data_IF_472586944790
#
_entry.id   IF_472586944790
#
_cell.length_a   1.000
_cell.length_b   1.000
_cell.length_c   1.000
_cell.angle_alpha   90.00
_cell.angle_beta   90.00
_cell.angle_gamma   90.00
#
_symmetry.space_group_name_H-M   'P 1'
#
loop_
_entity.id
_entity.type
_entity.pdbx_description
1 polymer ?
#
# COMPACT_ATOMS: atom_id res chain seq x y z
N UNK A 1 60.26 17.96 37.65
CA UNK A 1 60.35 17.06 36.75
C UNK A 1 60.22 15.81 37.62
N UNK A 2 61.23 15.47 38.21
CA UNK A 2 61.05 14.00 38.29
C UNK A 2 60.24 13.36 39.29
N UNK A 3 59.84 13.90 39.79
CA UNK A 3 58.65 13.65 40.95
C UNK A 3 57.42 13.26 40.04
N UNK A 4 57.28 13.71 39.12
CA UNK A 4 55.90 13.47 37.80
C UNK A 4 56.61 12.26 37.29
N UNK A 5 57.04 11.73 36.80
CA UNK A 5 57.59 10.73 36.29
C UNK A 5 57.66 9.52 36.97
N UNK A 6 57.94 9.80 38.47
CA UNK A 6 57.41 8.18 38.96
C UNK A 6 56.50 8.08 39.55
N UNK A 7 55.57 9.34 39.48
CA UNK A 7 54.11 8.05 39.53
C UNK A 7 53.63 8.31 38.28
N UNK A 8 53.91 8.39 36.98
CA UNK A 8 53.86 7.86 35.94
C UNK A 8 53.93 6.39 35.97
N UNK A 9 55.29 6.26 36.02
CA UNK A 9 55.80 4.77 35.97
C UNK A 9 54.64 3.96 37.15
N UNK A 10 54.51 4.25 37.98
CA UNK A 10 54.40 3.28 39.02
C UNK A 10 52.59 3.00 38.71
N UNK A 11 51.48 4.30 37.78
CA UNK A 11 50.17 3.95 37.58
C UNK A 11 50.06 3.16 36.17
N UNK A 12 51.20 3.32 35.06
CA UNK A 12 51.51 2.43 34.45
C UNK A 12 50.86 1.11 33.73
N UNK A 13 50.97 0.09 34.72
CA UNK A 13 50.88 -0.76 34.80
C UNK A 13 49.23 -1.18 35.17
N UNK A 14 48.76 -0.33 35.98
CA UNK A 14 47.13 -0.49 36.32
C UNK A 14 46.57 0.17 35.60
N UNK A 15 46.55 1.50 34.98
CA UNK A 15 46.05 1.88 33.44
C UNK A 15 46.31 0.60 32.10
N UNK A 16 47.21 0.00 31.81
CA UNK A 16 47.61 -1.11 31.47
C UNK A 16 46.32 -2.08 31.30
N UNK A 17 46.31 -2.38 32.58
CA UNK A 17 45.50 -3.17 33.47
C UNK A 17 43.77 -2.86 32.88
N UNK A 18 43.42 -1.79 33.24
CA UNK A 18 42.04 -1.47 32.85
C UNK A 18 41.52 -0.82 31.97
N UNK A 19 42.58 -1.04 30.74
CA UNK A 19 43.09 -1.00 29.39
C UNK A 19 42.32 -2.00 28.75
N UNK A 20 43.31 -2.99 28.77
CA UNK A 20 43.12 -4.68 28.80
C UNK A 20 41.76 -4.79 28.99
N UNK A 21 40.97 -4.55 30.22
CA UNK A 21 39.65 -4.90 30.68
C UNK A 21 38.52 -4.04 29.99
N UNK A 22 38.77 -3.35 29.91
CA UNK A 22 37.98 -2.50 29.06
C UNK A 22 38.30 -2.97 27.60
N UNK A 23 39.03 -3.37 26.91
CA UNK A 23 39.21 -4.05 25.43
C UNK A 23 38.32 -5.72 25.60
N UNK A 24 38.77 -6.12 26.74
CA UNK A 24 37.65 -7.76 26.84
C UNK A 24 36.05 -7.27 27.31
N UNK A 25 35.85 -6.34 27.88
CA UNK A 25 34.42 -6.16 28.39
C UNK A 25 33.80 -5.04 26.84
N UNK A 26 34.58 -4.59 25.85
CA UNK A 26 34.22 -4.01 24.52
C UNK A 26 34.10 -5.17 23.62
N UNK A 27 34.88 -6.15 23.46
CA UNK A 27 35.08 -7.31 22.73
C UNK A 27 33.89 -8.38 23.05
N UNK A 28 33.74 -8.53 24.46
CA UNK A 28 32.42 -9.41 24.87
C UNK A 28 31.15 -8.83 24.55
N UNK A 29 30.83 -7.32 24.65
CA UNK A 29 29.95 -6.42 24.77
C UNK A 29 29.61 -6.68 22.86
N UNK A 30 30.47 -6.73 22.10
CA UNK A 30 30.49 -6.72 20.84
C UNK A 30 30.20 -8.02 20.02
N UNK A 31 30.31 -8.78 20.63
CA UNK A 31 29.71 -10.10 20.32
C UNK A 31 28.18 -10.50 20.85
N UNK A 32 27.54 -9.71 22.11
CA UNK A 32 26.34 -9.86 22.30
C UNK A 32 25.43 -8.64 22.27
N UNK A 33 25.82 -8.05 21.73
CA UNK A 33 25.17 -6.66 21.31
C UNK A 33 25.85 -6.09 20.30
N UNK A 34 24.67 -6.16 19.12
CA UNK A 34 25.13 -6.22 17.64
C UNK A 34 24.08 -4.76 17.29
N UNK A 35 24.56 -3.41 17.55
CA UNK A 35 24.39 -2.07 17.46
C UNK A 35 24.67 -1.72 16.18
N UNK A 36 23.55 -1.54 15.09
CA UNK A 36 23.46 -0.98 13.97
C UNK A 36 22.36 -0.11 14.10
N UNK A 37 23.09 0.86 13.29
CA UNK A 37 22.47 2.47 12.73
C UNK A 37 22.21 2.81 11.10
N UNK A 38 21.37 2.63 10.68
CA UNK A 38 20.77 3.06 9.32
C UNK A 38 20.84 4.17 9.52
N UNK A 39 22.02 5.02 8.68
CA UNK A 39 22.68 6.58 8.26
C UNK A 39 21.93 6.78 7.11
N UNK A 40 21.20 5.70 6.81
CA UNK A 40 20.87 5.72 4.75
C UNK A 40 19.25 6.71 5.12
N UNK A 41 19.33 7.84 4.00
CA UNK A 41 18.20 8.58 4.56
C UNK A 41 16.98 7.77 4.17
N UNK A 42 16.75 6.57 3.15
CA UNK A 42 15.96 5.78 3.34
C UNK A 42 15.61 4.58 4.19
N UNK A 43 16.54 4.31 5.39
CA UNK A 43 16.51 3.17 5.79
C UNK A 43 16.49 1.87 5.03
N UNK A 44 17.66 1.65 4.47
CA UNK A 44 17.86 1.16 3.13
C UNK A 44 18.33 -0.75 3.86
N UNK A 45 18.78 -0.50 4.93
CA UNK A 45 18.88 -1.58 5.60
C UNK A 45 18.07 -1.78 6.96
N UNK A 46 17.32 -1.11 7.09
CA UNK A 46 16.01 -1.44 7.80
C UNK A 46 14.88 -1.59 7.09
N UNK A 47 14.09 -2.86 7.87
CA UNK A 47 12.97 -3.21 7.27
C UNK A 47 12.21 -2.01 7.79
N UNK A 48 10.83 -1.71 6.57
CA UNK A 48 9.98 -0.99 6.62
C UNK A 48 9.67 -1.20 7.90
N UNK A 49 8.44 -0.15 8.83
CA UNK A 49 7.45 -0.81 9.59
C UNK A 49 6.35 -1.75 8.96
N UNK A 50 5.64 -1.37 8.03
CA UNK A 50 4.99 -2.60 7.10
C UNK A 50 5.67 -3.46 7.18
N UNK A 51 6.41 -3.98 6.46
CA UNK A 51 7.33 -5.38 6.54
C UNK A 51 7.55 -6.04 7.81
N UNK A 52 8.20 -5.25 9.10
CA UNK A 52 7.77 -5.84 10.41
C UNK A 52 6.48 -5.91 10.54
N UNK A 53 5.29 -5.24 10.65
CA UNK A 53 3.70 -5.49 11.15
C UNK A 53 3.23 -6.70 10.17
N UNK A 54 3.89 -7.21 9.24
CA UNK A 54 3.42 -8.22 8.38
C UNK A 54 3.92 -9.99 9.18
N UNK A 55 5.38 -9.34 9.31
CA UNK A 55 6.20 -10.51 9.84
C UNK A 55 5.41 -10.90 11.28
N UNK A 56 4.57 -9.55 12.27
CA UNK A 56 4.48 -9.70 13.83
C UNK A 56 2.86 -11.16 13.14
N UNK A 57 2.58 -10.85 12.19
CA UNK A 57 1.07 -11.49 11.79
C UNK A 57 1.17 -12.87 11.62
N UNK A 58 2.48 -13.29 11.41
CA UNK A 58 2.88 -14.83 10.69
C UNK A 58 3.46 -15.10 12.00
N UNK A 59 2.53 -15.78 12.97
CA UNK A 59 3.09 -16.79 14.11
C UNK A 59 3.61 -18.24 13.18
N UNK A 60 4.92 -19.00 13.30
CA UNK A 60 4.92 -20.09 12.67
C UNK A 60 6.40 -20.12 11.53
N UNK A 61 6.89 -21.10 11.31
CA UNK A 61 8.17 -20.84 10.48
C UNK A 61 7.81 -20.79 9.17
N UNK A 62 8.64 -19.92 8.45
CA UNK A 62 8.57 -19.16 7.14
C UNK A 62 10.25 -20.01 6.77
N UNK A 63 9.81 -20.54 5.73
CA UNK A 63 10.68 -21.24 4.84
C UNK A 63 10.98 -20.27 3.76
N UNK A 64 12.30 -19.70 3.48
CA UNK A 64 12.66 -19.02 2.14
C UNK A 64 14.26 -20.05 1.33
N UNK A 65 13.43 -20.06 0.12
CA UNK A 65 14.69 -20.93 -1.00
C UNK A 65 14.96 -20.03 -1.68
N UNK A 66 16.02 -19.83 -2.11
CA UNK A 66 16.66 -19.36 -3.24
C UNK A 66 17.41 -20.39 -4.07
N UNK A 67 16.65 -19.96 -5.36
CA UNK A 67 17.28 -20.72 -6.30
C UNK A 67 17.95 -19.91 -6.85
N UNK A 68 19.52 -20.05 -7.07
CA UNK A 68 20.52 -19.63 -7.31
C UNK A 68 21.67 -19.91 -7.48
N UNK A 69 22.36 -19.94 -9.25
CA UNK A 69 23.72 -20.18 -9.17
C UNK A 69 24.80 -19.51 -8.49
N UNK A 70 26.07 -20.46 -8.22
CA UNK A 70 27.00 -19.67 -7.98
C UNK A 70 27.96 -18.37 -8.80
N UNK A 71 27.77 -18.99 -10.00
CA UNK A 71 27.85 -18.03 -11.12
C UNK A 71 26.90 -17.49 -11.85
N UNK A 72 26.33 -16.45 -12.30
CA UNK A 72 25.67 -15.75 -13.00
C UNK A 72 26.37 -15.15 -13.92
N UNK A 73 26.35 -15.31 -15.25
CA UNK A 73 27.06 -14.58 -16.45
C UNK A 73 26.76 -13.02 -16.59
N UNK A 74 25.88 -12.42 -16.19
CA UNK A 74 24.99 -11.18 -15.81
C UNK A 74 24.96 -10.39 -14.35
N UNK A 75 24.81 -10.76 -13.65
CA UNK A 75 25.12 -10.61 -12.02
C UNK A 75 26.25 -11.08 -11.13
N UNK A 76 26.76 -12.13 -11.57
CA UNK A 76 28.15 -12.56 -10.44
C UNK A 76 27.20 -13.67 -9.54
N UNK A 77 27.73 -13.42 -8.62
CA UNK A 77 27.05 -14.08 -7.36
C UNK A 77 25.93 -13.29 -6.83
N UNK A 78 24.91 -13.97 -7.00
CA UNK A 78 23.77 -13.85 -6.95
C UNK A 78 23.17 -14.10 -5.35
N UNK A 79 24.05 -14.92 -4.58
CA UNK A 79 24.09 -15.44 -3.47
C UNK A 79 23.89 -15.08 -2.26
N UNK A 80 24.65 -13.61 -2.38
CA UNK A 80 25.58 -12.58 -1.52
C UNK A 80 24.26 -11.75 -1.45
N UNK A 81 23.71 -10.62 -2.27
CA UNK A 81 22.46 -10.01 -2.24
C UNK A 81 21.26 -10.48 -1.54
N UNK A 82 21.05 -11.86 -1.93
CA UNK A 82 19.86 -12.75 -1.65
C UNK A 82 19.95 -12.31 -0.05
N UNK A 83 21.04 -12.91 0.65
CA UNK A 83 21.61 -13.54 1.83
C UNK A 83 21.39 -12.17 2.80
N UNK A 84 21.81 -11.34 2.30
CA UNK A 84 22.31 -10.03 2.96
C UNK A 84 20.51 -9.15 2.89
N UNK A 85 19.53 -9.18 1.98
CA UNK A 85 17.99 -9.20 1.99
C UNK A 85 17.64 -9.86 2.91
N UNK A 86 17.76 -11.48 2.83
CA UNK A 86 17.10 -11.87 4.01
C UNK A 86 17.44 -12.18 5.12
N UNK A 87 18.28 -11.82 5.52
CA UNK A 87 18.98 -11.58 6.59
C UNK A 87 18.34 -10.80 7.50
N UNK A 88 17.82 -9.58 6.80
CA UNK A 88 17.27 -8.37 7.50
C UNK A 88 15.91 -8.76 7.86
N UNK A 89 15.30 -9.51 7.86
CA UNK A 89 13.74 -10.63 7.67
C UNK A 89 14.69 -11.57 9.24
N UNK A 90 15.09 -12.79 8.77
CA UNK A 90 15.93 -13.04 10.20
C UNK A 90 16.19 -12.93 11.40
N UNK A 91 16.42 -11.50 11.23
CA UNK A 91 16.96 -10.73 12.43
C UNK A 91 15.31 -10.43 13.41
N UNK A 92 14.28 -10.11 12.45
CA UNK A 92 13.18 -9.89 12.95
C UNK A 92 11.98 -11.37 13.23
N UNK A 93 12.49 -12.03 12.27
CA UNK A 93 11.34 -13.44 12.56
C UNK A 93 13.05 -14.59 12.51
N UNK A 94 12.96 -15.20 13.95
CA UNK A 94 14.09 -15.71 14.37
C UNK A 94 13.88 -17.38 13.71
N UNK A 95 12.21 -17.92 13.81
CA UNK A 95 12.03 -18.71 13.28
C UNK A 95 11.89 -19.08 11.58
N UNK A 96 12.59 -18.04 10.80
CA UNK A 96 12.53 -18.07 9.51
C UNK A 96 14.07 -18.61 9.03
N UNK A 97 13.67 -19.76 8.29
CA UNK A 97 14.75 -20.97 7.80
C UNK A 97 14.84 -20.26 6.38
N UNK A 98 16.32 -20.43 6.36
CA UNK A 98 16.99 -19.90 4.84
C UNK A 98 17.34 -20.72 4.43
N UNK A 99 17.57 -20.83 3.03
CA UNK A 99 18.36 -22.28 2.07
C UNK A 99 18.53 -22.07 0.68
N UNK A 100 19.82 -21.84 0.29
CA UNK A 100 20.00 -22.29 -1.08
C UNK A 100 19.85 -23.14 -1.62
N UNK A 101 19.53 -23.52 -3.09
CA UNK A 101 19.28 -24.77 -4.25
C UNK A 101 19.98 -23.69 -5.26
N UNK A 102 21.30 -24.87 -5.85
CA UNK A 102 21.95 -24.64 -6.90
C UNK A 102 20.93 -25.29 -8.31
N UNK A 103 19.82 -24.59 -9.39
CA UNK A 103 19.66 -25.44 -9.76
C UNK A 103 20.03 -25.77 -10.80
N UNK A 104 21.30 -25.57 -11.34
CA UNK A 104 22.61 -26.04 -11.94
C UNK A 104 22.62 -27.77 -11.20
N UNK A 105 23.16 -27.94 -10.06
CA UNK A 105 23.18 -28.90 -9.68
C UNK A 105 21.89 -29.75 -8.91
N UNK A 106 20.83 -29.14 -9.00
CA UNK A 106 19.66 -30.02 -8.56
C UNK A 106 18.24 -29.93 -9.58
N UNK A 107 18.41 -30.04 -10.55
CA UNK A 107 17.24 -29.16 -11.57
C UNK A 107 15.94 -29.65 -11.33
N UNK A 108 16.25 -31.24 -11.03
CA UNK A 108 14.49 -31.37 -10.53
C UNK A 108 13.94 -31.18 -9.18
N UNK A 109 15.00 -30.50 -8.29
CA UNK A 109 14.16 -29.64 -7.15
C UNK A 109 13.58 -28.79 -7.76
N UNK A 110 14.19 -27.76 -8.46
CA UNK A 110 14.14 -26.65 -9.16
C UNK A 110 12.77 -26.63 -9.91
N UNK A 111 12.68 -27.54 -11.01
CA UNK A 111 11.40 -27.95 -11.39
C UNK A 111 10.43 -28.44 -10.76
N UNK A 112 10.48 -29.08 -9.37
CA UNK A 112 9.36 -29.66 -8.33
C UNK A 112 9.03 -28.44 -7.94
N UNK A 113 9.57 -27.46 -7.60
CA UNK A 113 9.40 -25.98 -6.94
C UNK A 113 8.48 -24.94 -8.27
N UNK A 114 8.65 -25.16 -9.34
CA UNK A 114 7.99 -24.33 -10.28
C UNK A 114 8.82 -23.39 -11.12
N UNK A 115 10.27 -22.89 -10.39
CA UNK A 115 11.12 -21.92 -10.44
C UNK A 115 11.51 -21.92 -12.19
N UNK A 116 11.63 -20.65 -12.39
CA UNK A 116 11.30 -19.98 -13.67
C UNK A 116 12.52 -19.25 -14.17
N UNK A 117 13.32 -18.98 -13.45
CA UNK A 117 14.07 -17.63 -13.47
C UNK A 117 15.87 -17.97 -12.23
N UNK A 118 16.75 -17.82 -12.81
CA UNK A 118 17.83 -17.79 -11.67
C UNK A 118 17.98 -16.90 -10.81
N UNK A 119 17.78 -17.04 -9.43
CA UNK A 119 17.62 -16.08 -8.59
C UNK A 119 16.37 -15.64 -7.59
N UNK A 120 15.39 -16.60 -8.27
CA UNK A 120 14.09 -16.98 -7.84
C UNK A 120 14.06 -17.43 -6.34
N UNK A 121 13.13 -16.51 -5.55
CA UNK A 121 12.42 -16.95 -4.38
C UNK A 121 11.59 -17.87 -4.07
N UNK A 122 11.68 -18.97 -2.95
CA UNK A 122 10.12 -19.63 -3.22
C UNK A 122 10.04 -19.43 -1.76
N UNK A 123 9.11 -18.60 -1.45
CA UNK A 123 8.67 -18.13 0.20
C UNK A 123 7.44 -19.34 0.49
N UNK A 124 7.57 -20.29 1.70
CA UNK A 124 6.74 -21.36 1.97
C UNK A 124 6.55 -21.18 3.76
N UNK A 125 4.92 -20.72 3.57
CA UNK A 125 4.36 -21.06 5.14
C UNK A 125 2.86 -21.21 5.32
N UNK A 126 2.89 -22.27 6.10
CA UNK A 126 1.91 -22.84 6.32
C UNK A 126 1.30 -23.86 5.42
N UNK A 127 1.93 -24.66 4.08
CA UNK A 127 1.93 -25.04 3.06
C UNK A 127 1.59 -24.73 1.78
N UNK A 128 1.40 -23.23 2.01
CA UNK A 128 1.34 -22.61 0.37
C UNK A 128 2.64 -21.55 0.23
N UNK A 129 2.96 -21.87 -0.98
CA UNK A 129 3.81 -21.46 -1.58
C UNK A 129 3.80 -20.10 -2.53
N UNK A 130 4.56 -19.10 -2.41
CA UNK A 130 4.76 -17.59 -3.05
C UNK A 130 6.08 -17.97 -4.13
N UNK A 131 6.15 -17.12 -5.02
CA UNK A 131 7.67 -17.24 -5.92
C UNK A 131 7.83 -15.76 -6.19
N UNK A 132 9.15 -15.38 -6.13
CA UNK A 132 9.61 -13.85 -6.39
C UNK A 132 10.62 -14.21 -7.18
N UNK A 133 10.41 -13.59 -8.34
CA UNK A 133 11.34 -13.56 -9.28
C UNK A 133 12.20 -12.14 -9.02
N UNK A 134 11.97 -10.76 -8.19
CA UNK A 134 12.69 -9.71 -8.11
C UNK A 134 13.02 -9.61 -6.75
N UNK A 135 14.16 -9.12 -6.16
CA UNK A 135 14.46 -8.64 -4.69
C UNK A 135 14.49 -7.63 -4.62
N UNK A 136 13.45 -7.50 -4.10
CA UNK A 136 12.93 -6.05 -3.61
C UNK A 136 11.96 -6.22 -2.54
N UNK A 137 12.16 -5.42 -1.18
CA UNK A 137 11.48 -5.33 -0.12
C UNK A 137 9.76 -5.15 -0.29
N UNK A 138 9.54 -4.63 -1.24
CA UNK A 138 7.69 -4.50 -1.62
C UNK A 138 7.23 -5.60 -2.11
N UNK A 139 7.88 -6.64 -3.29
CA UNK A 139 7.46 -7.87 -3.39
C UNK A 139 7.54 -9.00 -2.33
N UNK A 140 8.41 -8.68 -2.11
CA UNK A 140 8.27 -9.49 -1.19
C UNK A 140 7.90 -9.48 0.42
N UNK A 141 7.06 -7.75 0.61
CA UNK A 141 6.59 -7.87 1.64
C UNK A 141 4.55 -7.88 0.83
N UNK A 142 4.85 -7.79 0.08
CA UNK A 142 3.08 -8.34 -0.69
C UNK A 142 3.48 -9.70 -0.51
N UNK A 143 4.45 -10.56 -1.13
CA UNK A 143 4.18 -12.05 -1.01
C UNK A 143 3.61 -12.81 0.38
N UNK A 144 4.41 -12.19 1.43
CA UNK A 144 4.50 -12.32 3.25
C UNK A 144 2.57 -12.31 3.33
N UNK A 145 2.28 -11.16 2.66
CA UNK A 145 0.82 -11.15 3.23
C UNK A 145 -0.22 -11.40 2.62
N UNK A 146 0.13 -12.07 1.25
CA UNK A 146 -0.76 -13.31 0.45
C UNK A 146 -0.52 -14.66 1.54
N UNK A 147 0.88 -14.93 1.83
CA UNK A 147 0.95 -15.82 2.44
C UNK A 147 0.09 -15.67 4.19
N UNK A 148 0.49 -14.53 4.78
CA UNK A 148 -0.53 -14.21 6.05
C UNK A 148 -1.66 -14.72 5.97
N UNK A 149 -2.48 -14.36 5.07
CA UNK A 149 -3.80 -13.96 4.61
C UNK A 149 -4.82 -15.71 5.08
N UNK A 150 -3.79 -16.33 4.91
CA UNK A 150 -4.64 -18.17 5.35
C UNK A 150 -5.31 -18.42 4.00
N UNK A 151 -6.17 -17.81 2.90
CA UNK A 151 -7.30 -18.17 1.96
C UNK A 151 -7.04 -17.23 0.70
N UNK A 152 -7.30 -17.49 -0.16
CA UNK A 152 -7.78 -16.69 -1.39
C UNK A 152 -9.33 -15.55 -0.47
N UNK A 153 -9.06 -14.31 -0.78
CA UNK A 153 -10.18 -13.61 -0.37
C UNK A 153 -10.42 -13.40 -2.21
N UNK A 154 -12.26 -13.74 -2.35
CA UNK A 154 -12.48 -13.95 -3.65
C UNK A 154 -13.69 -12.49 -3.60
N UNK A 155 -13.14 -11.92 -4.39
CA UNK A 155 -13.69 -10.01 -5.04
C UNK A 155 -14.80 -10.56 -5.97
N UNK A 156 -16.08 -10.58 -6.19
CA UNK A 156 -16.91 -10.77 -7.20
C UNK A 156 -17.20 -8.93 -7.46
N UNK A 157 -17.34 -8.88 -8.97
CA UNK A 157 -17.38 -8.06 -9.78
C UNK A 157 -18.95 -7.68 -10.46
N UNK A 158 -20.07 -7.60 -10.25
CA UNK A 158 -21.08 -7.31 -11.02
C UNK A 158 -20.73 -7.22 -12.48
N UNK A 159 -21.51 -7.84 -13.33
CA UNK A 159 -21.14 -7.59 -15.19
C UNK A 159 -22.78 -7.57 -15.30
N UNK A 160 -22.85 -7.21 -16.44
CA UNK A 160 -23.82 -7.44 -17.54
C UNK A 160 -24.60 -6.38 -17.82
N UNK A 161 -24.88 -5.26 -17.49
CA UNK A 161 -25.26 -4.17 -17.99
C UNK A 161 -24.32 -2.74 -18.04
N UNK A 162 -23.18 -2.93 -18.26
CA UNK A 162 -22.25 -2.43 -18.76
C UNK A 162 -21.81 -1.38 -17.62
N UNK A 163 -21.78 -2.40 -16.43
CA UNK A 163 -20.54 -2.26 -15.58
C UNK A 163 -19.15 -2.04 -15.92
N UNK A 164 -18.41 -1.02 -14.86
CA UNK A 164 -17.06 -1.33 -14.56
C UNK A 164 -16.50 -2.27 -14.49
N UNK A 165 -15.29 -2.45 -15.48
CA UNK A 165 -14.88 -4.15 -15.17
C UNK A 165 -13.61 -4.08 -14.24
N UNK A 166 -13.12 -5.02 -12.90
CA UNK A 166 -11.66 -5.11 -12.70
C UNK A 166 -10.70 -5.78 -13.66
N UNK A 167 -11.68 -6.57 -14.51
CA UNK A 167 -10.38 -6.64 -15.86
C UNK A 167 -10.35 -5.91 -17.12
N UNK A 168 -10.74 -5.17 -17.32
CA UNK A 168 -11.17 -3.91 -18.33
C UNK A 168 -10.08 -2.59 -18.38
N UNK A 169 -9.55 -2.62 -19.77
CA UNK A 169 -8.64 -1.55 -20.22
C UNK A 169 -9.14 -0.24 -20.24
N UNK A 170 -10.17 -0.10 -20.11
CA UNK A 170 -11.00 1.70 -20.90
C UNK A 170 -10.52 2.28 -19.61
N UNK A 171 -10.62 3.70 -20.09
CA UNK A 171 -10.07 4.48 -19.04
C UNK A 171 -10.96 4.91 -17.99
N UNK A 172 -12.52 3.99 -18.06
CA UNK A 172 -13.64 4.23 -17.31
C UNK A 172 -13.64 2.70 -16.49
N UNK A 173 -12.98 1.99 -16.73
CA UNK A 173 -12.64 0.81 -16.51
C UNK A 173 -11.70 0.50 -14.83
N UNK A 174 -11.76 -0.45 -14.28
CA UNK A 174 -11.27 -0.89 -12.91
C UNK A 174 -10.31 -1.78 -13.19
N UNK A 175 -9.52 -2.22 -13.96
CA UNK A 175 -8.42 -2.91 -15.00
C UNK A 175 -7.15 -2.65 -13.64
N UNK A 176 -6.75 -1.15 -13.75
CA UNK A 176 -6.12 -1.14 -13.29
C UNK A 176 -6.01 -1.76 -11.71
N UNK A 177 -6.84 -1.15 -11.05
CA UNK A 177 -7.15 -1.46 -9.29
C UNK A 177 -7.30 -2.90 -9.57
N UNK A 178 -8.37 -3.85 -9.81
CA UNK A 178 -7.58 -5.40 -10.08
C UNK A 178 -6.69 -6.05 -10.64
N UNK A 179 -6.07 -5.18 -10.98
CA UNK A 179 -4.61 -5.95 -10.88
C UNK A 179 -3.72 -5.88 -9.65
N UNK A 180 -4.17 -4.42 -8.96
CA UNK A 180 -3.10 -4.11 -7.71
C UNK A 180 -4.10 -4.91 -6.58
N UNK A 181 -5.68 -5.36 -6.85
CA UNK A 181 -6.30 -6.26 -5.89
C UNK A 181 -5.16 -7.67 -6.06
N UNK A 182 -5.31 -7.87 -7.45
CA UNK A 182 -4.71 -9.34 -7.43
C UNK A 182 -3.18 -9.63 -7.04
N UNK A 183 -2.01 -8.43 -7.33
CA UNK A 183 -0.89 -8.20 -6.46
C UNK A 183 -0.62 -8.50 -4.64
N UNK A 184 -2.16 -7.76 -4.54
CA UNK A 184 -2.29 -8.19 -2.86
C UNK A 184 -2.81 -8.98 -2.17
N UNK A 185 -3.35 -10.28 -3.22
CA UNK A 185 -3.68 -11.55 -2.70
C UNK A 185 -5.56 -11.90 -2.85
N UNK A 186 -5.87 -10.99 -3.44
CA UNK A 186 -7.40 -10.98 -3.69
C UNK A 186 -7.27 -11.75 -5.43
N UNK A 187 -8.51 -12.48 -4.97
CA UNK A 187 -8.94 -13.46 -6.50
C UNK A 187 -10.10 -12.46 -6.99
N UNK A 188 -10.16 -11.84 -8.24
CA UNK A 188 -11.26 -10.93 -8.29
C UNK A 188 -11.54 -12.01 -9.81
N UNK A 189 -13.30 -12.16 -9.58
CA UNK A 189 -14.27 -12.66 -10.65
C UNK A 189 -15.50 -11.74 -11.03
N UNK A 190 -15.40 -11.61 -12.53
CA UNK A 190 -16.62 -11.45 -12.84
C UNK A 190 -17.84 -12.23 -12.61
N UNK A 191 -18.87 -11.64 -12.29
CA UNK A 191 -20.40 -12.33 -11.87
C UNK A 191 -21.54 -11.94 -12.65
N UNK A 192 -22.31 -12.46 -13.03
CA UNK A 192 -23.19 -12.21 -13.95
C UNK A 192 -24.57 -13.11 -13.65
N UNK A 193 -25.09 -12.05 -12.74
CA UNK A 193 -26.65 -12.36 -12.02
C UNK A 193 -27.66 -12.57 -12.84
N UNK A 194 -27.78 -12.46 -14.42
CA UNK A 194 -28.57 -13.01 -15.42
C UNK A 194 -28.64 -14.47 -15.66
N UNK A 195 -26.83 -14.88 -15.40
CA UNK A 195 -26.77 -16.07 -15.90
C UNK A 195 -26.25 -16.75 -14.33
N UNK A 196 -26.18 -16.61 -13.73
CA UNK A 196 -25.98 -17.42 -12.38
C UNK A 196 -26.84 -16.95 -11.48
N UNK A 197 -26.89 -18.19 -10.42
CA UNK A 197 -28.35 -18.07 -10.04
C UNK A 197 -28.38 -17.47 -8.62
N UNK A 198 -27.04 -17.59 -7.90
CA UNK A 198 -27.17 -15.90 -6.70
C UNK A 198 -25.57 -15.76 -6.32
N UNK A 199 -25.21 -14.65 -5.96
CA UNK A 199 -23.93 -14.67 -5.63
C UNK A 199 -23.39 -15.82 -4.78
N UNK A 200 -22.25 -16.50 -5.34
CA UNK A 200 -21.73 -17.38 -4.53
C UNK A 200 -21.19 -17.31 -2.86
N UNK A 201 -21.32 -18.18 -2.43
CA UNK A 201 -20.78 -18.09 -0.66
C UNK A 201 -19.67 -17.63 -0.22
N UNK A 202 -18.39 -18.00 -0.77
CA UNK A 202 -17.71 -18.14 -0.66
C UNK A 202 -17.03 -16.42 -1.16
N UNK A 203 -17.81 -16.02 -1.72
CA UNK A 203 -17.75 -14.47 -2.32
C UNK A 203 -17.51 -13.09 -1.36
N UNK A 204 -16.29 -12.95 -0.82
CA UNK A 204 -15.78 -12.51 0.36
C UNK A 204 -16.02 -10.94 0.27
N UNK A 205 -16.13 -10.25 -0.73
CA UNK A 205 -16.91 -8.92 -1.36
C UNK A 205 -16.98 -8.91 -2.53
N UNK A 206 -18.65 -8.32 -2.30
CA UNK A 206 -19.11 -7.56 -3.87
C UNK A 206 -18.70 -6.83 -4.26
N UNK A 207 -18.85 -6.35 -5.68
CA UNK A 207 -18.40 -4.89 -6.13
C UNK A 207 -19.46 -4.60 -6.64
N UNK A 208 -20.07 -3.33 -6.38
CA UNK A 208 -21.02 -3.00 -7.49
C UNK A 208 -20.91 -1.62 -7.68
N UNK A 209 -20.55 -1.16 -9.53
CA UNK A 209 -19.93 -0.32 -10.06
C UNK A 209 -21.53 0.17 -11.03
N UNK A 210 -22.19 1.25 -11.09
CA UNK A 210 -23.05 1.80 -11.80
C UNK A 210 -23.57 1.22 -12.97
N UNK A 211 -24.75 0.38 -13.31
CA UNK A 211 -24.70 -0.15 -14.50
C UNK A 211 -24.79 0.51 -15.47
N UNK A 212 -25.00 0.72 -16.66
CA UNK A 212 -25.45 1.67 -17.96
C UNK A 212 -26.63 1.19 -18.53
N UNK A 213 -27.53 0.44 -18.42
CA UNK A 213 -28.77 0.13 -18.50
C UNK A 213 -30.11 -1.11 -17.36
N UNK A 214 -30.74 -0.82 -17.28
CA UNK A 214 -31.71 -1.58 -15.65
C UNK A 214 -31.12 -2.89 -15.84
N UNK A 215 -30.85 -3.28 -14.81
CA UNK A 215 -30.79 -4.45 -14.09
C UNK A 215 -32.37 -5.29 -13.82
N UNK A 216 -32.14 -6.60 -14.15
CA UNK A 216 -33.58 -7.17 -13.98
C UNK A 216 -34.09 -7.38 -12.35
N UNK A 217 -35.48 -6.82 -12.21
CA UNK A 217 -35.95 -7.52 -10.50
C UNK A 217 -35.51 -8.64 -9.99
N UNK A 218 -35.02 -9.62 -10.35
CA UNK A 218 -34.64 -10.97 -10.38
C UNK A 218 -33.52 -10.78 -9.53
N UNK A 219 -32.30 -9.92 -10.67
CA UNK A 219 -31.15 -9.59 -9.94
C UNK A 219 -30.89 -8.77 -8.93
N UNK A 220 -31.99 -7.63 -9.29
CA UNK A 220 -31.63 -6.84 -7.21
C UNK A 220 -31.97 -7.45 -6.46
N UNK A 221 -32.67 -8.71 -6.51
CA UNK A 221 -33.33 -9.19 -5.58
C UNK A 221 -32.47 -10.51 -4.81
N UNK A 222 -31.11 -10.72 -5.97
CA UNK A 222 -29.97 -12.08 -5.78
C UNK A 222 -29.31 -10.88 -5.17
N UNK A 223 -29.10 -9.88 -5.17
CA UNK A 223 -27.95 -8.78 -4.61
C UNK A 223 -28.68 -8.75 -3.13
N UNK A 224 -29.73 -8.43 -2.88
CA UNK A 224 -30.67 -8.03 -1.63
C UNK A 224 -30.63 -9.53 -0.88
N UNK A 225 -30.78 -10.89 -1.38
CA UNK A 225 -30.35 -11.52 -0.75
C UNK A 225 -29.09 -11.72 0.07
N UNK A 226 -27.85 -11.36 -0.98
CA UNK A 226 -26.62 -11.68 -0.36
C UNK A 226 -26.23 -11.02 1.05
N UNK A 227 -26.76 -9.26 0.91
CA UNK A 227 -26.73 -8.64 1.96
C UNK A 227 -27.77 -9.06 3.11
N UNK A 228 -29.04 -9.21 2.67
CA UNK A 228 -29.76 -10.20 3.87
C UNK A 228 -28.85 -11.38 4.83
N UNK A 229 -27.68 -12.07 4.19
CA UNK A 229 -27.02 -13.14 4.75
C UNK A 229 -25.99 -12.57 5.52
N UNK A 230 -25.37 -11.03 5.50
CA UNK A 230 -24.55 -10.55 5.86
C UNK A 230 -23.26 -10.41 4.99
N UNK A 231 -23.76 -10.47 3.70
CA UNK A 231 -22.69 -10.36 2.30
C UNK A 231 -22.14 -9.19 2.46
N UNK A 232 -20.77 -9.05 2.57
CA UNK A 232 -19.66 -7.18 2.00
C UNK A 232 -20.05 -6.70 0.94
N UNK A 233 -20.16 -5.68 1.20
CA UNK A 233 -20.68 -4.52 -0.38
C UNK A 233 -19.92 -3.59 -0.55
N UNK A 234 -18.33 -3.26 -1.96
CA UNK A 234 -18.32 -2.39 -1.77
C UNK A 234 -19.47 -1.46 -3.29
N UNK A 235 -19.78 -0.76 -2.84
CA UNK A 235 -20.41 0.17 -3.93
C UNK A 235 -20.37 1.08 -4.27
N UNK A 236 -19.93 1.17 -6.08
CA UNK A 236 -19.52 2.99 -6.28
C UNK A 236 -20.25 2.96 -7.09
N UNK A 237 -21.14 4.49 -6.17
CA UNK A 237 -22.32 4.92 -7.09
C UNK A 237 -21.50 6.32 -8.23
N UNK A 238 -22.72 6.84 -9.38
CA UNK A 238 -22.29 7.44 -9.70
C UNK A 238 -23.87 8.34 -9.97
N UNK A 239 -23.67 10.01 -10.45
CA UNK A 239 -24.65 10.89 -10.02
C UNK A 239 -25.97 10.23 -11.00
N UNK A 240 -27.11 10.43 -10.53
CA UNK A 240 -28.32 9.95 -11.53
C UNK A 240 -28.42 8.39 -11.24
N UNK A 241 -29.81 7.81 -12.32
CA UNK A 241 -30.62 6.87 -12.12
C UNK A 241 -29.64 5.32 -11.44
N UNK A 242 -30.00 4.73 -10.64
CA UNK A 242 -29.38 3.95 -10.17
C UNK A 242 -29.59 2.33 -10.83
N UNK A 243 -30.28 2.50 -12.43
CA UNK A 243 -30.59 2.01 -12.87
C UNK A 243 -31.32 0.25 -12.75
N UNK A 244 -32.33 0.02 -11.92
CA UNK A 244 -33.06 -0.74 -11.18
C UNK A 244 -32.39 -1.56 -9.74
N UNK A 245 -31.32 -0.69 -9.47
CA UNK A 245 -30.88 -0.73 -7.75
C UNK A 245 -31.12 -0.67 -6.62
N UNK A 246 -32.23 0.93 -6.95
CA UNK A 246 -32.90 1.03 -6.01
C UNK A 246 -33.28 0.61 -4.73
N UNK A 247 -34.38 -1.05 -4.81
CA UNK A 247 -34.34 -1.95 -4.08
C UNK A 247 -32.79 -2.24 -2.83
N UNK A 248 -32.08 -2.00 -3.56
CA UNK A 248 -30.87 -2.11 -3.04
C UNK A 248 -30.41 -1.10 -1.59
N UNK A 249 -30.57 0.54 -2.61
CA UNK A 249 -30.44 1.39 -1.81
C UNK A 249 -31.69 2.01 -0.72
N UNK A 250 -32.91 0.82 -0.61
CA UNK A 250 -33.53 1.15 -0.01
C UNK A 250 -33.92 0.46 0.97
N UNK A 251 -32.97 -1.06 1.09
CA UNK A 251 -32.96 -1.95 1.95
C UNK A 251 -31.51 -1.26 3.04
N UNK A 252 -31.00 -0.61 2.58
CA UNK A 252 -29.60 -0.27 3.12
C UNK A 252 -29.89 1.75 4.06
N UNK A 253 -30.95 1.84 3.62
CA UNK A 253 -31.47 3.34 4.36
C UNK A 253 -30.75 4.21 3.63
N UNK A 254 -30.10 3.79 2.38
CA UNK A 254 -29.32 5.24 1.60
C UNK A 254 -30.69 6.62 1.25
N UNK A 255 -30.14 7.44 1.65
CA UNK A 255 -30.61 8.76 1.04
C UNK A 255 -29.57 9.46 0.18
N UNK A 256 -30.24 9.37 -1.16
CA UNK A 256 -29.27 9.68 -1.80
C UNK A 256 -29.52 11.26 -2.62
N UNK A 257 -29.13 12.11 -2.30
CA UNK A 257 -29.56 13.88 -2.60
C UNK A 257 -29.21 13.30 -4.29
N UNK A 258 -29.94 14.23 -5.08
CA UNK A 258 -29.95 13.91 -6.54
C UNK A 258 -28.84 15.17 -6.98
N UNK A 259 -27.91 15.31 -8.02
CA UNK A 259 -27.16 16.42 -8.53
C UNK A 259 -25.62 15.38 -8.49
N UNK A 260 -24.71 16.37 -8.57
CA UNK A 260 -23.08 16.25 -8.76
C UNK A 260 -22.55 16.97 -7.52
N UNK A 261 -21.29 16.89 -6.72
CA UNK A 261 -20.60 17.64 -6.23
C UNK A 261 -19.70 18.37 -6.62
N UNK A 262 -19.47 20.06 -6.26
CA UNK A 262 -18.84 20.94 -7.00
C UNK A 262 -18.06 21.40 -5.85
N UNK A 263 -16.69 21.38 -5.83
CA UNK A 263 -15.51 21.93 -5.23
C UNK A 263 -14.48 23.04 -5.71
N UNK A 264 -14.41 24.05 -5.32
CA UNK A 264 -13.61 24.63 -5.98
C UNK A 264 -12.47 24.92 -5.74
N UNK A 265 -12.28 23.71 -4.55
CA UNK A 265 -10.47 22.96 -4.17
C UNK A 265 -9.96 22.44 -5.42
N UNK A 266 -11.22 21.80 -6.34
CA UNK A 266 -10.66 21.06 -7.38
C UNK A 266 -10.00 22.34 -8.40
N UNK A 267 -10.91 23.40 -8.74
CA UNK A 267 -9.64 24.58 -9.57
C UNK A 267 -8.11 24.54 -9.17
N UNK A 268 -8.03 24.43 -8.14
CA UNK A 268 -6.89 25.21 -7.37
C UNK A 268 -5.69 24.15 -7.77
N UNK A 269 -6.56 22.80 -7.99
CA UNK A 269 -5.39 21.64 -8.00
C UNK A 269 -5.43 21.26 -9.79
N UNK A 270 -5.78 22.15 -10.35
CA UNK A 270 -5.44 21.69 -11.83
C UNK A 270 -7.00 20.76 -12.59
N UNK A 271 -7.91 20.44 -11.37
CA UNK A 271 -9.32 19.28 -12.15
C UNK A 271 -9.99 19.82 -12.04
N UNK A 272 -11.40 19.30 -12.93
CA UNK A 272 -12.30 19.36 -13.35
C UNK A 272 -13.40 20.03 -11.67
N UNK A 273 -14.10 20.95 -11.92
CA UNK A 273 -15.20 21.88 -11.17
C UNK A 273 -15.55 20.61 -10.28
N UNK A 274 -16.08 19.52 -11.42
CA UNK A 274 -17.04 18.51 -10.79
C UNK A 274 -16.75 17.39 -9.31
N UNK A 275 -14.87 17.47 -9.34
CA UNK A 275 -14.21 16.50 -8.81
C UNK A 275 -14.09 17.02 -7.58
N UNK A 276 -14.72 16.30 -6.34
CA UNK A 276 -14.78 16.67 -5.09
C UNK A 276 -13.33 16.21 -4.80
N UNK A 277 -12.86 17.07 -3.56
CA UNK A 277 -11.40 17.10 -3.14
C UNK A 277 -11.88 16.56 -1.74
N UNK A 278 -11.77 15.38 -1.08
CA UNK A 278 -11.23 15.05 0.53
C UNK A 278 -10.99 16.51 1.18
N UNK A 279 -11.76 17.11 2.13
CA UNK A 279 -11.23 17.61 3.18
C UNK A 279 -10.78 17.07 4.31
N UNK A 280 -11.68 16.29 4.86
CA UNK A 280 -11.61 15.54 5.85
C UNK A 280 -12.01 13.60 6.06
N UNK A 281 -11.49 13.20 6.61
CA UNK A 281 -11.63 11.68 6.54
C UNK A 281 -12.52 11.57 8.03
N UNK A 282 -13.46 11.08 8.36
CA UNK A 282 -13.93 10.56 9.75
C UNK A 282 -13.25 9.10 10.34
N UNK A 283 -13.36 9.23 11.61
CA UNK A 283 -12.30 7.87 12.24
C UNK A 283 -12.87 6.72 12.19
N UNK A 284 -11.85 6.18 11.25
CA UNK A 284 -12.17 4.69 11.11
C UNK A 284 -10.89 4.09 10.54
N UNK A 285 -10.79 2.68 10.65
CA UNK A 285 -9.62 1.87 10.42
C UNK A 285 -9.19 2.33 9.00
N UNK A 286 -10.23 2.24 7.98
CA UNK A 286 -9.80 2.61 6.74
C UNK A 286 -8.76 3.89 6.54
N UNK A 287 -9.07 4.70 7.10
CA UNK A 287 -8.91 6.13 7.14
C UNK A 287 -7.68 6.86 8.50
N UNK A 288 -7.51 5.53 8.97
CA UNK A 288 -6.78 5.95 10.26
C UNK A 288 -5.15 6.49 10.66
N UNK A 289 -4.59 5.88 8.79
CA UNK A 289 -3.27 5.76 9.10
C UNK A 289 -3.65 6.91 7.38
N UNK A 290 -4.75 7.34 6.88
CA UNK A 290 -4.64 8.14 5.77
C UNK A 290 -4.36 9.54 5.64
N UNK A 291 -3.01 9.64 4.65
CA UNK A 291 -2.29 11.37 4.91
C UNK A 291 -1.57 12.09 3.33
N UNK A 292 -3.04 11.26 2.44
CA UNK A 292 -3.08 11.83 0.89
C UNK A 292 -4.53 12.24 0.99
N UNK A 293 -4.07 13.17 -0.11
CA UNK A 293 -5.54 13.74 -0.69
C UNK A 293 -6.17 12.69 -1.67
N UNK A 294 -7.33 12.45 -1.85
CA UNK A 294 -8.07 12.05 -2.43
C UNK A 294 -8.96 12.89 -3.36
N UNK A 295 -9.44 12.15 -4.22
CA UNK A 295 -10.08 12.93 -5.05
C UNK A 295 -11.70 12.15 -6.04
N UNK A 296 -12.24 12.69 -6.21
CA UNK A 296 -14.02 11.91 -6.46
C UNK A 296 -14.23 12.72 -7.48
N UNK A 297 -14.10 12.32 -8.54
CA UNK A 297 -14.77 12.92 -9.73
C UNK A 297 -16.08 12.78 -10.26
N UNK A 298 -16.98 13.39 -10.04
CA UNK A 298 -18.59 13.75 -10.55
C UNK A 298 -19.42 12.47 -9.61
N UNK A 299 -18.79 13.06 -8.39
CA UNK A 299 -18.94 12.61 -6.78
C UNK A 299 -20.59 12.85 -7.19
N UNK A 300 -21.59 11.88 -5.69
CA UNK A 300 -22.63 12.12 -5.48
C UNK A 300 -22.79 12.00 -3.88
N UNK A 301 -23.55 13.06 -3.28
CA UNK A 301 -23.75 13.38 -1.96
C UNK A 301 -24.42 12.06 -1.43
N UNK A 302 -23.81 11.37 -0.32
CA UNK A 302 -24.20 10.46 0.38
C UNK A 302 -24.98 10.52 1.86
N UNK A 303 -26.02 10.24 2.15
CA UNK A 303 -27.00 10.34 3.46
C UNK A 303 -27.67 8.98 3.40
N UNK A 304 -27.68 8.49 4.67
CA UNK A 304 -28.44 7.07 5.31
C UNK A 304 -29.42 7.73 6.30
N UNK A 305 -30.43 7.30 6.26
CA UNK A 305 -31.43 7.23 7.36
C UNK A 305 -31.10 6.57 8.76
N UNK A 306 -31.77 7.23 9.23
CA UNK A 306 -31.23 6.43 11.20
C UNK A 306 -31.64 5.32 10.98
N UNK A 307 -30.61 4.14 11.27
CA UNK A 307 -31.21 3.12 11.66
C UNK A 307 -30.14 2.21 12.61
N UNK A 308 -31.12 1.88 13.60
CA UNK A 308 -30.01 1.71 14.76
C UNK A 308 -29.73 0.03 14.61
N UNK A 309 -30.26 -0.66 14.11
CA UNK A 309 -29.12 -1.94 13.17
C UNK A 309 -27.69 -1.43 12.56
N UNK A 310 -27.83 -0.80 12.35
CA UNK A 310 -26.36 0.63 11.54
C UNK A 310 -25.56 0.94 12.10
N UNK A 311 -24.43 0.68 12.65
CA UNK A 311 -22.95 1.73 13.10
C UNK A 311 -22.66 2.31 11.57
N UNK A 312 -22.83 3.76 11.32
CA UNK A 312 -22.94 4.52 10.44
C UNK A 312 -21.66 5.46 10.65
N UNK A 313 -20.51 5.41 9.50
CA UNK A 313 -19.44 6.41 10.27
C UNK A 313 -18.96 6.74 8.60
N UNK A 314 -19.74 8.26 8.23
CA UNK A 314 -18.90 8.97 7.28
C UNK A 314 -17.64 9.05 7.21
N UNK A 315 -16.93 8.22 6.22
CA UNK A 315 -15.23 8.14 5.52
C UNK A 315 -14.73 9.29 4.79
N UNK A 316 -14.93 10.16 4.40
CA UNK A 316 -14.88 11.05 3.33
C UNK A 316 -15.85 11.82 3.21
N UNK A 317 -15.67 13.58 4.04
CA UNK A 317 -16.32 14.77 3.63
C UNK A 317 -15.46 15.68 2.88
N UNK A 318 -16.26 16.38 2.03
CA UNK A 318 -15.58 17.35 1.27
C UNK A 318 -15.51 18.52 2.07
N UNK A 319 -14.94 19.63 1.68
CA UNK A 319 -14.86 20.97 2.63
C UNK A 319 -16.40 22.12 2.77
N UNK A 320 -16.59 22.63 3.78
CA UNK A 320 -17.96 23.39 3.75
C UNK A 320 -17.92 24.14 2.86
N UNK A 321 -17.11 24.78 1.27
CA UNK A 321 -16.92 25.04 0.43
C UNK A 321 -17.74 24.53 -0.36
N UNK A 322 -17.45 23.52 -0.96
CA UNK A 322 -18.58 22.60 -1.89
C UNK A 322 -20.04 22.97 -1.61
N UNK A 323 -20.51 22.08 -2.68
CA UNK A 323 -22.04 22.45 -2.68
C UNK A 323 -22.53 21.07 -3.59
N UNK A 324 -23.74 20.85 -3.34
CA UNK A 324 -24.28 19.66 -4.31
C UNK A 324 -24.89 20.32 -5.48
N UNK A 325 -24.45 20.35 -6.77
CA UNK A 325 -25.48 21.25 -7.71
C UNK A 325 -26.52 20.21 -8.60
N UNK A 326 -27.55 21.21 -8.18
CA UNK A 326 -28.49 20.45 -8.59
C UNK A 326 -28.82 20.39 -10.56
N UNK A 327 -28.37 21.13 -11.42
CA UNK A 327 -28.30 21.45 -12.69
C UNK A 327 -27.09 21.13 -13.35
N UNK A 328 -26.42 22.09 -14.18
CA UNK A 328 -25.36 21.35 -15.26
C UNK A 328 -24.08 22.26 -14.16
N UNK A 329 -23.32 21.27 -13.70
CA UNK A 329 -21.94 21.24 -13.00
C UNK A 329 -20.94 21.20 -14.41
N UNK A 330 -21.04 22.74 -14.85
CA UNK A 330 -19.78 22.84 -15.48
C UNK A 330 -19.02 23.88 -14.87
N UNK A 331 -18.09 24.96 -15.92
CA UNK A 331 -16.86 25.62 -15.27
C UNK A 331 -17.25 26.97 -14.90
N UNK A 332 -18.47 27.18 -15.42
CA UNK A 332 -19.06 28.32 -14.49
C UNK A 332 -20.08 28.05 -13.16
N UNK A 333 -20.27 27.04 -12.97
CA UNK A 333 -20.89 26.58 -11.91
C UNK A 333 -20.83 27.40 -10.56
N UNK A 334 -21.85 27.95 -10.29
CA UNK A 334 -22.03 28.93 -8.81
C UNK A 334 -22.94 28.49 -8.01
N UNK A 335 -22.88 28.17 -6.61
CA UNK A 335 -23.78 28.35 -5.98
C UNK A 335 -25.07 28.35 -5.73
N UNK A 336 -26.50 28.24 -6.20
CA UNK A 336 -27.27 28.84 -6.04
C UNK A 336 -27.95 28.33 -4.97
N UNK A 337 -28.58 29.06 -3.37
CA UNK A 337 -29.11 28.39 -2.49
C UNK A 337 -30.46 27.99 -2.42
N UNK A 338 -31.50 28.34 -3.46
CA UNK A 338 -33.00 27.52 -3.50
C UNK A 338 -32.42 26.38 -4.33
N UNK A 339 -32.01 25.94 -5.14
CA UNK A 339 -31.30 24.66 -5.64
C UNK A 339 -30.38 23.75 -4.91
N UNK A 340 -29.39 24.50 -4.77
CA UNK A 340 -27.91 23.56 -4.51
C UNK A 340 -28.12 23.09 -2.66
N UNK A 341 -27.70 22.18 -2.20
CA UNK A 341 -27.36 21.81 -0.80
C UNK A 341 -25.74 22.10 -0.55
N UNK A 342 -25.51 23.02 0.02
CA UNK A 342 -24.56 23.31 0.86
C UNK A 342 -23.80 22.45 1.63
N UNK A 343 -22.39 22.33 1.47
CA UNK A 343 -21.54 21.22 2.22
C UNK A 343 -21.46 21.80 3.55
N UNK A 344 -20.70 20.92 4.13
CA UNK A 344 -19.51 20.16 3.28
C UNK A 344 -20.22 18.62 3.24
N UNK A 345 -20.60 18.18 2.31
CA UNK A 345 -20.72 17.02 1.17
C UNK A 345 -20.00 15.76 1.77
N UNK A 346 -20.98 14.94 2.65
CA UNK A 346 -20.25 13.26 2.76
C UNK A 346 -20.56 12.64 1.27
N UNK A 347 -19.29 12.42 0.69
CA UNK A 347 -19.09 11.97 -0.21
C UNK A 347 -18.46 9.87 -0.27
N UNK A 348 -18.58 9.24 0.71
CA UNK A 348 -18.34 8.23 1.31
C UNK A 348 -18.82 7.59 2.42
N UNK A 349 -19.13 6.56 2.60
CA UNK A 349 -19.29 6.06 3.92
C UNK A 349 -19.62 4.43 4.49
N UNK A 350 -18.62 4.21 5.26
CA UNK A 350 -19.32 3.17 5.82
C UNK A 350 -20.35 2.21 6.80
N UNK A 351 -20.91 1.35 6.72
CA UNK A 351 -21.46 0.57 7.29
C UNK A 351 -21.69 -0.82 8.11
N UNK A 352 -21.78 -0.98 9.22
CA UNK A 352 -21.50 -1.66 10.04
C UNK A 352 -22.62 -2.63 10.63
N UNK A 353 -22.70 -4.10 11.15
CA UNK A 353 -23.67 -4.43 11.69
C UNK A 353 -23.18 -5.80 11.91
N UNK A 354 -23.83 -6.81 12.82
CA UNK A 354 -23.56 -7.91 13.29
C UNK A 354 -24.49 -8.59 12.73
N UNK A 355 -23.97 -9.64 12.18
CA UNK A 355 -25.34 -10.19 10.99
C UNK A 355 -24.74 -12.24 11.88
N UNK A 356 -25.68 -13.02 11.12
CA UNK A 356 -25.52 -14.73 11.21
C UNK A 356 -24.47 -14.64 10.99
N UNK A 357 -23.60 -14.63 9.57
CA UNK A 357 -22.51 -15.10 9.53
C UNK A 357 -20.84 -14.01 9.86
N UNK A 358 -21.29 -13.13 11.20
CA UNK A 358 -20.76 -12.16 11.64
C UNK A 358 -20.88 -11.34 10.89
N UNK A 359 -19.95 -10.20 11.27
CA UNK A 359 -19.84 -8.56 11.05
C UNK A 359 -19.57 -7.86 9.67
N UNK A 360 -20.90 -7.97 9.68
CA UNK A 360 -21.16 -7.42 8.01
C UNK A 360 -20.39 -5.73 7.42
N UNK A 361 -20.05 -5.57 6.26
CA UNK A 361 -19.47 -4.44 6.56
C UNK A 361 -19.68 -3.95 4.79
N UNK A 362 -20.32 -2.75 4.78
CA UNK A 362 -20.57 -1.97 3.48
C UNK A 362 -19.51 -0.67 3.90
N UNK A 363 -19.23 -0.62 2.35
CA UNK A 363 -18.77 0.71 2.12
C UNK A 363 -19.22 1.29 0.93
N UNK A 364 -19.75 2.84 1.04
CA UNK A 364 -20.42 3.15 -0.50
C UNK A 364 -19.84 4.57 -0.44
N UNK A 365 -19.71 4.59 -1.67
CA UNK A 365 -18.59 5.45 -2.67
C UNK A 365 -19.27 6.47 -3.88
N UNK A 366 -19.48 7.81 -3.32
CA UNK A 366 -20.55 8.21 -4.43
C UNK A 366 -19.84 8.84 -5.46
N UNK A 367 -18.66 8.26 -5.77
CA UNK A 367 -17.94 8.12 -7.26
C UNK A 367 -17.67 6.90 -7.62
N UNK A 368 -17.69 6.53 -8.41
CA UNK A 368 -17.42 5.19 -9.43
C UNK A 368 -16.05 5.76 -10.34
N UNK A 369 -15.69 6.68 -10.63
CA UNK A 369 -14.29 7.44 -10.90
C UNK A 369 -13.07 7.51 -10.26
N UNK A 370 -13.51 7.11 -8.90
CA UNK A 370 -12.23 7.43 -8.12
C UNK A 370 -11.02 6.55 -8.00
N UNK A 371 -11.84 5.25 -8.79
CA UNK A 371 -10.97 3.51 -8.98
C UNK A 371 -10.57 3.26 -10.26
N UNK A 372 -11.20 4.61 -11.23
CA UNK A 372 -11.04 4.01 -12.40
C UNK A 372 -9.28 4.31 -13.08
N UNK A 373 -9.31 3.52 -14.18
CA UNK A 373 -7.82 3.54 -14.72
C UNK A 373 -7.22 5.08 -14.76
N UNK A 374 -8.31 5.69 -15.13
CA UNK A 374 -8.43 7.28 -15.65
C UNK A 374 -7.82 8.11 -14.17
N UNK A 375 -8.22 7.42 -12.85
CA UNK A 375 -8.06 8.76 -11.37
C UNK A 375 -6.99 7.75 -10.54
N UNK A 376 -7.10 6.51 -10.58
CA UNK A 376 -6.16 5.15 -10.00
C UNK A 376 -5.28 5.81 -9.38
N UNK A 377 -4.35 6.66 -10.28
CA UNK A 377 -3.06 7.37 -9.79
C UNK A 377 -2.97 8.87 -9.09
N UNK A 378 -4.07 8.96 -9.01
CA UNK A 378 -4.37 10.65 -8.38
C UNK A 378 -4.35 10.68 -6.92
N UNK A 379 -3.89 11.64 -6.11
CA UNK A 379 -3.46 11.27 -4.48
C UNK A 379 -3.39 10.03 -4.23
N UNK A 380 -4.10 9.66 -3.18
CA UNK A 380 -4.09 8.55 -2.20
C UNK A 380 -5.46 7.48 -2.72
N UNK A 381 -6.05 7.88 -4.22
CA UNK A 381 -7.34 7.30 -4.14
C UNK A 381 -6.73 5.38 -4.09
N UNK A 382 -5.73 5.16 -4.76
CA UNK A 382 -5.40 3.33 -5.01
C UNK A 382 -5.39 3.22 -3.68
N UNK A 383 -4.70 3.68 -2.60
CA UNK A 383 -4.38 3.19 -1.44
C UNK A 383 -5.98 3.08 -0.19
N UNK A 384 -6.59 4.01 -0.75
CA UNK A 384 -8.07 4.22 -0.10
C UNK A 384 -8.69 3.29 -0.75
N UNK A 385 -9.05 2.80 -2.10
CA UNK A 385 -9.52 1.91 -2.18
C UNK A 385 -9.07 -0.29 -1.88
N UNK A 386 -7.62 0.05 -1.59
CA UNK A 386 -7.36 -1.32 -1.17
C UNK A 386 -7.74 -1.52 0.49
N UNK A 387 -7.16 -0.34 1.21
CA UNK A 387 -8.12 -0.20 2.46
C UNK A 387 -9.24 -0.84 2.75
N UNK A 388 -10.12 0.00 1.84
CA UNK A 388 -11.90 -0.15 1.43
C UNK A 388 -11.76 -1.58 1.36
N UNK A 389 -10.72 -2.55 0.42
CA UNK A 389 -11.02 -3.86 0.60
C UNK A 389 -11.34 -5.25 1.39
N UNK A 390 -9.48 -4.37 1.92
CA UNK A 390 -9.03 -5.04 3.42
C UNK A 390 -9.93 -4.83 4.55
N UNK A 391 -10.66 -3.85 4.61
CA UNK A 391 -11.56 -3.75 6.00
C UNK A 391 -12.83 -4.29 5.45
N UNK A 392 -13.45 -4.55 4.24
CA UNK A 392 -14.04 -5.29 3.72
C UNK A 392 -14.21 -6.81 3.58
N UNK A 393 -12.92 -7.17 3.45
CA UNK A 393 -12.57 -8.45 3.32
C UNK A 393 -12.60 -9.38 5.02
N UNK A 394 -12.58 -8.33 5.73
CA UNK A 394 -12.35 -8.94 7.14
C UNK A 394 -10.85 -9.19 7.68
N UNK A 395 -9.96 -8.41 6.89
CA UNK A 395 -8.56 -8.36 7.11
C UNK A 395 -8.62 -7.00 7.46
N UNK A 396 -9.01 -6.22 8.63
CA UNK A 396 -8.70 -5.03 9.28
C UNK A 396 -7.31 -5.07 9.70
N UNK A 397 -6.28 -5.92 9.79
CA UNK A 397 -4.94 -6.29 10.76
C UNK A 397 -4.32 -5.68 9.72
N UNK A 398 -4.85 -5.92 8.19
CA UNK A 398 -4.12 -5.82 7.21
C UNK A 398 -3.91 -4.26 6.48
N UNK A 399 -5.08 -3.37 6.44
CA UNK A 399 -5.34 -2.20 6.61
C UNK A 399 -4.10 -0.82 7.10
N UNK A 400 -3.50 -1.68 8.34
CA UNK A 400 -2.60 -1.11 8.53
C UNK A 400 -0.73 -1.22 8.28
N UNK A 401 -0.66 -1.96 7.25
CA UNK A 401 -0.18 -2.53 6.45
C UNK A 401 0.37 -2.59 5.17
N UNK A 402 -0.21 -0.82 4.53
CA UNK A 402 0.53 -1.03 3.02
C UNK A 402 1.82 -0.31 2.85
N UNK A 403 2.59 -0.78 2.73
CA UNK A 403 4.13 -0.54 1.70
C UNK A 403 3.83 1.00 1.15
N UNK A 404 4.00 2.16 1.54
CA UNK A 404 3.90 3.22 0.91
C UNK A 404 5.54 3.33 0.10
N UNK A 405 5.16 3.68 -1.29
CA UNK A 405 5.90 3.71 -2.50
C UNK A 405 7.78 4.40 -1.40
N UNK A 406 8.56 3.98 -1.47
CA UNK A 406 9.92 4.26 -1.01
C UNK A 406 9.84 5.36 -2.41
N UNK A 407 9.70 6.25 -1.76
CA UNK A 407 10.63 7.78 -3.29
C UNK A 407 11.73 6.67 -3.31
N UNK A 408 11.70 6.56 -4.55
CA UNK A 408 13.48 6.13 -5.37
C UNK A 408 14.28 7.67 -5.23
N UNK A 409 15.20 7.73 -4.98
CA UNK A 409 16.46 8.93 -4.29
C UNK A 409 17.17 8.85 -5.86
N UNK A 410 16.29 8.76 -6.81
CA UNK A 410 16.63 9.66 -8.07
C UNK A 410 17.02 10.91 -7.92
N UNK A 411 19.16 10.94 -7.95
CA UNK A 411 19.55 12.16 -7.94
C UNK A 411 19.38 12.82 -8.96
N UNK A 412 18.34 13.66 -9.12
CA UNK A 412 18.29 14.12 -10.29
C UNK A 412 19.04 15.48 -10.15
N UNK A 413 20.39 15.70 -11.01
CA UNK A 413 21.43 16.59 -10.81
C UNK A 413 21.08 17.03 -12.11
N UNK A 414 20.30 18.61 -12.19
CA UNK A 414 20.92 18.92 -13.20
C UNK A 414 22.27 19.08 -14.12
N UNK A 415 22.78 19.43 -15.13
CA UNK A 415 23.53 19.09 -16.21
C UNK A 415 24.77 19.96 -15.37
N UNK A 416 24.23 21.75 -14.77
CA UNK A 416 25.54 22.36 -14.37
C UNK A 416 25.92 21.73 -12.57
N UNK A 417 25.10 21.44 -12.12
CA UNK A 417 25.09 20.64 -10.90
C UNK A 417 26.03 19.34 -10.82
N UNK A 418 26.17 18.57 -11.90
CA UNK A 418 26.53 17.51 -11.84
C UNK A 418 27.85 18.03 -12.64
N UNK A 419 27.85 18.94 -13.44
CA UNK A 419 29.59 19.43 -14.24
C UNK A 419 30.33 20.38 -13.23
N UNK A 420 29.52 20.89 -11.90
CA UNK A 420 30.13 21.68 -10.50
C UNK A 420 30.75 20.63 -9.93
N UNK A 421 30.07 19.61 -9.36
CA UNK A 421 30.69 18.85 -8.89
C UNK A 421 31.54 17.86 -9.16
N UNK A 422 31.78 17.70 -10.75
CA UNK A 422 32.80 16.45 -10.98
C UNK A 422 33.92 17.56 -10.86
N UNK A 423 33.76 18.32 -11.35
CA UNK A 423 34.95 19.65 -11.46
C UNK A 423 35.44 20.44 -10.37
N UNK A 424 34.43 20.26 -9.29
CA UNK A 424 35.09 20.36 -7.64
C UNK A 424 36.11 19.54 -7.20
N UNK A 425 35.46 18.01 -7.74
CA UNK A 425 36.49 16.60 -6.96
C UNK A 425 37.77 16.77 -7.97
N UNK A 426 36.93 16.84 -9.15
CA UNK A 426 38.33 16.02 -10.29
C UNK A 426 39.66 17.16 -10.34
N UNK A 427 39.65 18.49 -9.83
CA UNK A 427 40.40 19.30 -10.09
C UNK A 427 40.78 20.31 -8.97
N UNK A 428 39.26 20.98 -8.36
CA UNK A 428 39.23 21.76 -6.81
C UNK A 428 40.22 20.98 -5.57
N UNK A 429 39.56 19.30 -5.26
CA UNK A 429 40.36 18.95 -4.25
C UNK A 429 41.55 18.52 -4.91
N UNK A 430 42.17 18.37 -5.79
CA UNK A 430 43.37 18.12 -5.69
C UNK A 430 44.26 18.94 -5.62
N UNK A 431 43.80 20.10 -6.06
CA UNK A 431 44.56 21.79 -6.15
C UNK A 431 44.40 21.96 -4.87
N UNK A 432 43.88 21.25 -4.09
CA UNK A 432 43.54 21.80 -2.89
C UNK A 432 44.31 21.35 -2.13
N UNK A 433 45.12 19.76 -2.44
CA UNK A 433 45.52 18.90 -1.67
C UNK A 433 47.32 19.30 -2.36
N UNK A 434 47.96 20.12 -3.14
CA UNK A 434 48.85 20.51 -3.93
C UNK A 434 49.24 21.65 -2.97
N UNK A 435 47.85 22.50 -3.19
CA UNK A 435 48.44 23.97 -2.58
C UNK A 435 48.94 23.68 -1.03
N UNK A 436 48.25 22.95 -0.13
CA UNK A 436 48.65 22.02 1.49
C UNK A 436 49.90 21.98 1.61
N UNK A 437 49.96 20.94 0.30
CA UNK A 437 51.16 20.06 0.16
C UNK A 437 52.39 20.96 -0.42
N UNK A 438 52.23 21.90 -1.01
CA UNK A 438 53.19 22.96 -0.95
C UNK A 438 53.08 24.37 0.04
N UNK A 439 51.90 24.18 0.88
CA UNK A 439 52.39 25.38 2.01
C UNK A 439 53.05 24.85 3.29
N UNK A 440 52.98 23.70 3.22
CA UNK A 440 53.72 22.81 4.11
C UNK A 440 55.27 22.33 3.71
N UNK A 441 55.38 22.36 2.52
CA UNK A 441 56.90 22.04 2.34
C UNK A 441 57.37 23.43 2.27
N UNK A 442 56.85 24.84 2.39
CA UNK A 442 57.39 25.86 2.40
C UNK A 442 57.56 26.24 4.08
N UNK A 443 56.53 26.00 4.43
CA UNK A 443 56.82 26.08 5.98
C UNK A 443 58.21 25.63 6.80
N UNK A 444 58.48 24.21 6.29
CA UNK A 444 59.34 23.42 6.64
C UNK A 444 60.67 23.93 6.07
N UNK A 445 60.92 24.18 4.85
CA UNK A 445 62.41 25.07 4.10
C UNK A 445 62.81 26.36 4.72
N UNK A 446 61.21 27.06 5.29
CA UNK A 446 61.96 28.45 5.80
C UNK A 446 61.81 27.97 7.63
#
# INVERSE_FOLDING_TARGET
MKKTLSWLRRHQPVLLLLFLAAMGVAGYLSQHYHWQWDLTQNGRHTLSPVSRKVLDTMPGALEVTAYATLQDPQYGDLRQPIRDFVARYQRLKPDLKFKFVDPAELPQLARAAGVQVNGELVLDYRGRSEHLSTLNEQDFTNALMRLARGHERLVAALVGHGERRLDGGAPHDLGEFGRQLTHKGFRTVPLNLAADAEVPADVSVLVLTQPRSEVLPGEADKIKRYLARGGNLLWLLEPGDLHGLQPVAEMLGLALTPGVVVDPAARELGLAPDTAVAAQYGPHPVTAQFDLVTVFPRARAIGVNDDPAWHVTPLVETAARSWVESGAADEHAAFDPPQDVAGPVVVGRALERESEEGRQRIAVIGSGDFLANAYLGRGGNLDLGIDLLNWLAGDANLIAIQPKNTVDAGLNLGKTAASALALGFLIGVPLVFFGAAIFVWRRRNA
#
